data_IF_503493788968
#
_entry.id   IF_503493788968
#
_cell.length_a   1.000
_cell.length_b   1.000
_cell.length_c   1.000
_cell.angle_alpha   90.00
_cell.angle_beta   90.00
_cell.angle_gamma   90.00
#
_symmetry.space_group_name_H-M   'P 1'
#
loop_
_entity.id
_entity.type
_entity.pdbx_description
1 polymer ?
#
# COMPACT_ATOMS: atom_id res chain seq x y z
N UNK A 1 5.14 -3.97 -29.22
CA UNK A 1 5.68 -2.86 -28.28
C UNK A 1 5.89 -4.22 -26.77
N UNK A 2 7.12 -3.90 -26.79
CA UNK A 2 7.06 -5.32 -25.49
C UNK A 2 6.79 -4.77 -24.40
N UNK A 3 6.26 -5.17 -23.43
CA UNK A 3 5.33 -5.16 -22.21
C UNK A 3 7.26 -5.54 -20.81
N UNK A 4 7.54 -4.48 -20.61
CA UNK A 4 8.48 -4.79 -19.60
C UNK A 4 8.12 -5.69 -18.26
N UNK A 5 9.24 -6.96 -18.34
CA UNK A 5 8.57 -7.82 -17.27
C UNK A 5 8.85 -7.26 -15.99
N UNK A 6 7.54 -7.30 -15.27
CA UNK A 6 7.23 -6.82 -14.25
C UNK A 6 8.44 -6.98 -12.94
N UNK A 7 9.43 -6.03 -12.37
CA UNK A 7 9.97 -6.54 -11.01
C UNK A 7 9.01 -7.32 -10.19
N UNK A 8 9.73 -8.64 -10.06
CA UNK A 8 8.95 -9.58 -9.28
C UNK A 8 8.79 -9.38 -7.50
N UNK A 9 9.46 -8.10 -7.23
CA UNK A 9 9.16 -7.72 -5.45
C UNK A 9 7.66 -7.87 -5.22
N UNK A 10 7.72 -8.04 -3.58
CA UNK A 10 6.36 -7.66 -2.96
C UNK A 10 6.11 -6.12 -3.01
N UNK A 11 5.05 -5.81 -3.47
CA UNK A 11 4.72 -4.24 -3.53
C UNK A 11 4.94 -4.03 -1.95
N UNK A 12 4.57 -5.17 -1.21
CA UNK A 12 4.60 -4.24 -0.07
C UNK A 12 5.84 -3.92 1.03
N UNK A 13 5.94 -2.48 1.49
CA UNK A 13 6.95 -2.00 2.14
C UNK A 13 6.47 -2.29 3.20
N UNK A 14 6.82 -3.05 4.62
CA UNK A 14 6.48 -3.17 5.95
C UNK A 14 7.23 -3.17 6.79
N UNK A 15 7.63 -2.70 8.02
CA UNK A 15 8.50 -2.78 8.72
C UNK A 15 8.87 -4.54 9.27
N UNK A 16 9.76 -4.59 9.58
CA UNK A 16 9.67 -6.08 10.88
C UNK A 16 9.35 -5.81 11.79
N UNK A 17 8.76 -6.79 12.38
CA UNK A 17 7.56 -6.99 13.51
C UNK A 17 8.73 -7.98 14.94
N UNK A 18 9.04 -7.64 15.94
CA UNK A 18 8.79 -8.94 16.62
C UNK A 18 8.09 -9.12 17.59
N UNK A 19 6.72 -8.04 17.90
CA UNK A 19 5.36 -8.67 18.74
C UNK A 19 4.65 -8.69 18.01
N UNK A 20 3.54 -9.11 18.59
CA UNK A 20 1.88 -9.07 17.77
C UNK A 20 1.40 -7.57 17.71
N UNK A 21 1.07 -7.60 16.59
CA UNK A 21 0.65 -6.09 16.16
C UNK A 21 -1.11 -5.80 17.24
N UNK A 22 -1.35 -4.94 17.56
CA UNK A 22 -2.55 -4.61 18.10
C UNK A 22 -3.30 -4.23 16.20
N UNK A 23 -2.85 -3.72 15.16
CA UNK A 23 -3.13 -3.60 13.82
C UNK A 23 -2.02 -2.90 12.91
N UNK A 24 -2.56 -3.00 11.65
CA UNK A 24 -1.71 -2.59 11.04
C UNK A 24 -2.02 -1.21 9.74
N UNK A 25 -1.19 -0.45 9.67
CA UNK A 25 -1.85 0.59 8.30
C UNK A 25 -1.28 0.50 7.27
N UNK A 26 -1.61 0.58 5.97
CA UNK A 26 -0.97 0.58 5.02
C UNK A 26 -1.56 1.50 4.28
N UNK A 27 -0.56 2.35 3.41
CA UNK A 27 -0.51 3.74 2.65
C UNK A 27 -0.60 3.50 1.41
N UNK A 28 -1.09 3.79 0.86
CA UNK A 28 -1.95 3.93 -0.65
C UNK A 28 -1.87 5.31 -1.05
N UNK A 29 -0.96 5.64 -1.72
CA UNK A 29 0.09 6.94 -1.92
C UNK A 29 -1.00 7.13 -3.84
N UNK A 30 -1.12 8.40 -4.33
CA UNK A 30 -1.57 8.55 -5.51
C UNK A 30 -0.71 8.02 -6.52
N UNK A 31 -1.30 8.64 -7.77
CA UNK A 31 -0.51 7.97 -9.15
C UNK A 31 -1.60 9.38 -10.31
N UNK A 32 -1.03 8.89 -11.53
CA UNK A 32 -2.21 8.93 -12.28
C UNK A 32 -2.92 8.11 -13.06
N UNK A 33 -3.28 8.30 -14.21
CA UNK A 33 -4.80 8.13 -14.52
C UNK A 33 -4.10 6.99 -15.35
N UNK A 34 -3.00 7.09 -16.63
CA UNK A 34 -2.48 6.32 -17.31
C UNK A 34 -0.92 6.44 -17.25
N UNK A 35 -0.54 5.37 -17.23
CA UNK A 35 0.97 5.10 -17.25
C UNK A 35 1.71 4.00 -16.85
N UNK A 36 2.31 2.58 -17.83
CA UNK A 36 2.39 1.76 -17.32
C UNK A 36 4.01 1.72 -16.62
N UNK A 37 5.30 2.69 -16.90
CA UNK A 37 6.21 2.53 -16.17
C UNK A 37 6.48 2.77 -14.64
N UNK A 38 6.91 2.12 -13.92
CA UNK A 38 7.44 2.87 -12.79
C UNK A 38 7.31 3.96 -12.36
N UNK A 39 6.50 4.24 -10.63
CA UNK A 39 6.63 5.66 -10.87
C UNK A 39 8.36 6.01 -10.40
N UNK A 40 8.55 7.49 -10.38
CA UNK A 40 10.45 7.70 -11.06
C UNK A 40 10.68 7.77 -8.83
N UNK A 41 12.26 7.15 -9.19
CA UNK A 41 12.81 7.42 -7.70
C UNK A 41 11.43 8.29 -7.08
N UNK A 42 12.07 10.05 -7.30
CA UNK A 42 11.90 10.94 -6.95
C UNK A 42 9.94 11.01 -7.04
N UNK A 43 9.23 9.58 -6.14
CA UNK A 43 7.29 9.74 -6.03
C UNK A 43 6.91 10.88 -5.30
N UNK A 44 7.06 12.30 -6.06
CA UNK A 44 6.09 12.77 -5.06
C UNK A 44 4.62 12.76 -3.99
N UNK A 45 4.01 11.75 -5.48
CA UNK A 45 2.69 11.02 -4.86
C UNK A 45 3.20 10.97 -3.70
N UNK A 46 4.30 9.39 -3.04
CA UNK A 46 4.07 9.06 -2.54
C UNK A 46 4.94 9.77 -1.26
N UNK A 47 5.92 11.08 -1.30
CA UNK A 47 6.06 11.90 -0.79
C UNK A 47 5.02 12.30 0.32
N UNK A 48 3.95 12.75 -0.45
CA UNK A 48 2.66 13.62 -0.02
C UNK A 48 2.47 12.39 1.15
N UNK A 49 2.49 11.30 1.42
CA UNK A 49 2.11 10.18 1.96
C UNK A 49 2.97 9.96 3.28
N UNK A 50 3.84 10.81 3.42
CA UNK A 50 4.86 10.89 4.60
C UNK A 50 4.40 12.05 5.64
N UNK A 51 4.02 12.74 5.89
CA UNK A 51 3.42 12.98 6.66
C UNK A 51 2.41 12.16 7.38
N UNK A 52 1.32 11.91 7.06
CA UNK A 52 0.72 10.58 7.10
C UNK A 52 1.14 9.54 7.84
N UNK A 53 2.09 8.71 7.36
CA UNK A 53 2.70 7.83 8.34
C UNK A 53 3.74 8.36 9.45
N UNK A 54 4.38 9.69 9.63
CA UNK A 54 4.82 9.94 10.79
C UNK A 54 4.14 10.38 11.70
N UNK A 55 3.03 10.90 11.52
CA UNK A 55 1.79 10.98 12.68
C UNK A 55 1.29 9.62 13.15
N UNK A 56 1.24 9.16 12.22
CA UNK A 56 0.67 7.53 12.61
C UNK A 56 1.35 6.69 13.64
N UNK A 57 3.25 6.73 12.53
CA UNK A 57 3.99 6.13 13.53
C UNK A 57 4.07 6.61 14.91
N UNK A 58 3.88 8.13 15.20
CA UNK A 58 4.51 8.88 16.32
C UNK A 58 3.52 8.54 17.56
N UNK A 59 2.09 8.59 16.86
CA UNK A 59 1.01 8.29 18.13
C UNK A 59 1.01 6.87 18.44
N UNK A 60 0.92 6.00 17.03
CA UNK A 60 0.43 4.62 17.82
C UNK A 60 0.97 4.05 17.57
N UNK A 61 2.37 3.97 16.86
CA UNK A 61 4.38 2.98 17.03
C UNK A 61 4.05 2.35 18.47
N UNK A 62 4.24 2.98 19.52
CA UNK A 62 4.18 2.38 21.31
C UNK A 62 3.09 1.85 21.69
N UNK A 63 2.01 1.72 20.33
CA UNK A 63 0.80 1.01 21.50
C UNK A 63 0.44 -0.14 19.88
N UNK A 64 1.36 -0.69 19.66
CA UNK A 64 1.66 -2.25 18.93
C UNK A 64 1.26 -1.71 17.75
N UNK A 65 0.89 -0.74 16.87
CA UNK A 65 0.60 0.43 15.50
C UNK A 65 1.57 -0.24 14.55
N UNK A 66 1.84 -0.83 13.66
CA UNK A 66 2.74 -1.21 12.13
C UNK A 66 2.61 -0.28 11.34
N UNK A 67 3.16 0.91 10.50
CA UNK A 67 2.66 1.54 9.55
C UNK A 67 3.45 0.96 8.23
N UNK A 68 2.75 0.58 6.96
CA UNK A 68 3.44 0.23 6.25
C UNK A 68 3.04 0.88 4.74
N UNK A 69 3.55 0.91 3.84
CA UNK A 69 2.81 1.29 2.55
C UNK A 69 2.88 0.39 1.01
N UNK A 70 2.26 0.87 0.32
CA UNK A 70 2.29 0.10 -1.39
C UNK A 70 3.41 0.92 -1.82
N UNK A 71 4.28 0.08 -2.41
CA UNK A 71 5.01 0.44 -3.85
C UNK A 71 4.17 0.01 -5.27
N UNK A 72 3.64 0.72 -5.96
CA UNK A 72 2.83 0.65 -7.12
C UNK A 72 4.25 -0.15 -8.14
N UNK A 73 3.75 -0.53 -9.18
CA UNK A 73 4.60 -1.16 -10.47
C UNK A 73 4.47 -0.19 -11.32
N UNK A 74 3.22 0.52 -11.51
CA UNK A 74 2.56 0.89 -12.35
C UNK A 74 2.19 2.44 -11.83
N UNK A 75 2.85 3.72 -12.24
CA UNK A 75 2.42 4.75 -12.32
C UNK A 75 0.74 4.99 -12.31
N UNK A 76 0.30 4.82 -13.11
CA UNK A 76 -0.89 5.02 -13.73
C UNK A 76 -1.63 3.74 -12.92
N UNK A 77 -3.36 3.97 -13.45
CA UNK A 77 -4.28 3.15 -12.73
C UNK A 77 -4.17 2.44 -14.18
N UNK A 78 -4.15 3.04 -15.09
CA UNK A 78 -4.50 1.85 -16.81
C UNK A 78 -5.43 1.46 -17.43
N UNK A 79 -6.85 1.93 -16.85
CA UNK A 79 -7.90 1.62 -17.28
C UNK A 79 -8.64 0.36 -16.55
N UNK A 80 -8.96 -0.62 -17.28
CA UNK A 80 -9.41 -1.99 -16.72
C UNK A 80 -8.33 -2.67 -15.85
N UNK A 81 -6.94 -2.44 -16.31
CA UNK A 81 -5.90 -3.23 -15.38
C UNK A 81 -6.12 -2.60 -14.34
N UNK A 82 -6.39 -1.31 -13.66
CA UNK A 82 -6.79 -1.07 -12.45
C UNK A 82 -4.93 -1.76 -12.05
N UNK A 83 -3.96 -1.17 -12.22
CA UNK A 83 -2.96 -1.69 -11.49
C UNK A 83 -2.29 -1.72 -10.36
N UNK A 84 -2.82 -0.16 -9.68
CA UNK A 84 -3.00 0.31 -8.27
C UNK A 84 -3.52 -0.83 -7.16
N UNK A 85 -4.57 -0.71 -8.02
CA UNK A 85 -6.30 -2.08 -6.69
C UNK A 85 -5.11 -3.26 -7.07
N UNK A 86 -4.34 -4.05 -7.91
CA UNK A 86 -3.70 -5.29 -7.88
C UNK A 86 -3.04 -5.54 -7.15
N UNK A 87 -1.65 -4.26 -7.26
CA UNK A 87 -0.85 -4.11 -6.23
C UNK A 87 -1.05 -3.80 -4.71
N UNK A 88 -2.57 -3.11 -4.21
CA UNK A 88 -2.52 -3.11 -3.36
C UNK A 88 -3.61 -4.42 -2.60
N UNK A 89 -4.41 -4.95 -3.69
CA UNK A 89 -4.71 -6.58 -2.84
C UNK A 89 -2.87 -7.65 -3.08
N UNK A 90 -2.27 -7.45 -3.95
CA UNK A 90 -0.97 -7.92 -3.90
C UNK A 90 -0.34 -7.81 -1.97
N UNK A 91 0.09 -6.82 -2.09
CA UNK A 91 0.52 -6.51 -0.73
C UNK A 91 -0.46 -6.52 0.71
N UNK A 92 -1.28 -6.48 0.58
CA UNK A 92 -2.63 -7.29 1.65
C UNK A 92 -2.11 -8.87 1.93
N UNK A 93 -2.49 -9.35 0.54
CA UNK A 93 -2.13 -10.81 0.31
C UNK A 93 -0.51 -11.38 1.39
N UNK A 94 0.16 -10.39 0.80
CA UNK A 94 1.81 -10.65 1.48
C UNK A 94 2.09 -9.69 2.65
N UNK A 95 1.08 -9.21 3.46
CA UNK A 95 1.08 -8.51 4.83
C UNK A 95 -0.05 -9.76 5.48
N UNK A 96 -0.97 -10.28 4.87
CA UNK A 96 -1.48 -11.10 5.76
C UNK A 96 -0.66 -12.37 6.84
N UNK A 97 0.26 -12.95 6.13
CA UNK A 97 0.71 -13.92 7.06
C UNK A 97 1.58 -13.07 8.27
N UNK A 98 1.99 -11.64 8.30
CA UNK A 98 2.97 -11.31 9.11
C UNK A 98 2.10 -10.45 10.00
N UNK A 99 0.89 -10.28 10.25
CA UNK A 99 0.36 -9.68 11.32
C UNK A 99 -0.72 -10.47 12.10
N UNK A 100 -0.99 -11.94 11.84
CA UNK A 100 -1.67 -12.83 12.25
C UNK A 100 -2.89 -12.02 12.63
N UNK A 101 -3.93 -12.04 13.44
CA UNK A 101 -5.29 -11.44 13.24
C UNK A 101 -5.34 -10.06 13.55
N UNK A 102 -4.47 -9.41 13.70
CA UNK A 102 -3.85 -8.10 13.68
C UNK A 102 -5.32 -6.92 12.41
N UNK A 103 -6.26 -6.49 12.53
CA UNK A 103 -6.91 -5.60 11.28
C UNK A 103 -5.69 -4.92 10.61
N UNK A 104 -6.15 -4.82 9.56
CA UNK A 104 -5.50 -3.75 8.28
C UNK A 104 -6.31 -2.55 8.26
N UNK A 105 -6.26 -1.29 8.57
CA UNK A 105 -6.86 -0.55 7.86
C UNK A 105 -5.85 0.33 6.71
N UNK A 106 -6.82 0.82 5.86
CA UNK A 106 -6.39 1.25 4.68
C UNK A 106 -6.18 3.43 4.48
N UNK A 107 -5.56 3.37 3.97
CA UNK A 107 -5.35 4.70 4.02
C UNK A 107 -4.52 5.30 2.81
N UNK A 108 -5.64 5.84 2.12
CA UNK A 108 -5.28 6.03 0.36
C UNK A 108 -5.81 7.66 -0.15
N UNK A 109 -4.47 8.07 -0.72
CA UNK A 109 -5.04 9.39 -1.59
C UNK A 109 -5.23 8.89 -3.21
N UNK A 110 -6.02 10.16 -3.60
CA UNK A 110 -6.53 10.00 -4.99
C UNK A 110 -6.43 8.70 -5.96
N UNK A 111 -5.69 8.33 -6.70
CA UNK A 111 -5.90 6.62 -7.20
C UNK A 111 -5.74 5.67 -5.91
N UNK A 112 -4.79 5.96 -4.97
CA UNK A 112 -4.65 5.37 -3.83
C UNK A 112 -6.04 5.16 -2.75
N UNK A 113 -6.57 5.95 -2.95
CA UNK A 113 -7.72 5.81 -2.09
C UNK A 113 -8.81 4.97 -3.29
N UNK A 114 -8.81 5.56 -4.55
CA UNK A 114 -9.89 3.98 -5.04
C UNK A 114 -8.96 3.06 -5.38
N UNK A 115 -7.63 2.84 -4.96
CA UNK A 115 -7.26 1.18 -4.80
C UNK A 115 -7.52 0.88 -3.71
N UNK A 116 -7.76 1.49 -2.61
CA UNK A 116 -8.01 0.86 -1.08
C UNK A 116 -9.25 0.50 -1.03
N UNK A 117 -10.23 1.68 -1.73
CA UNK A 117 -12.09 0.80 -1.81
C UNK A 117 -11.66 -0.33 -2.90
N UNK A 118 -11.33 -0.33 -3.58
CA UNK A 118 -11.19 -1.86 -4.37
C UNK A 118 -10.76 -3.03 -3.57
N UNK A 119 -9.80 -2.73 -2.88
CA UNK A 119 -9.01 -3.72 -1.76
C UNK A 119 -9.41 -4.10 -0.42
N UNK A 120 -10.91 -3.23 -0.36
CA UNK A 120 -11.36 -3.29 0.79
C UNK A 120 -12.16 -4.28 1.86
N UNK A 121 -12.43 -5.31 0.35
CA UNK A 121 -13.17 -6.39 0.69
C UNK A 121 -11.84 -7.83 1.10
N UNK A 122 -10.75 -7.25 1.68
CA UNK A 122 -9.53 -8.16 1.98
C UNK A 122 -10.05 -8.33 3.80
N UNK A 123 -9.94 -10.28 3.60
CA UNK A 123 -10.47 -10.30 5.26
C UNK A 123 -9.87 -9.77 6.12
N UNK A 124 -8.40 -9.00 6.24
CA UNK A 124 -7.99 -8.87 7.40
C UNK A 124 -8.39 -7.20 7.01
N UNK A 125 -8.84 -6.73 6.06
CA UNK A 125 -9.14 -5.33 6.09
C UNK A 125 -10.69 -5.30 7.23
N UNK A 126 -10.10 -4.01 7.94
CA UNK A 126 -11.32 -3.72 8.81
C UNK A 126 -11.51 -2.31 9.15
N UNK A 127 -12.61 -1.63 9.11
CA UNK A 127 -13.36 -0.29 9.70
C UNK A 127 -13.64 0.17 11.27
#
# INVERSE_FOLDING_TARGET
>A
MSTPAARSGSPLIFPSTSRPLRAAVLLLHGGREHGTSAPPAVNLPGLRMWPFARALRKSFGARGVAVGRVRYRCRGWNGDRADAARDASRALADLAPRIGDAPVILVGHSMGARAALRAAGHPSVRA
#
